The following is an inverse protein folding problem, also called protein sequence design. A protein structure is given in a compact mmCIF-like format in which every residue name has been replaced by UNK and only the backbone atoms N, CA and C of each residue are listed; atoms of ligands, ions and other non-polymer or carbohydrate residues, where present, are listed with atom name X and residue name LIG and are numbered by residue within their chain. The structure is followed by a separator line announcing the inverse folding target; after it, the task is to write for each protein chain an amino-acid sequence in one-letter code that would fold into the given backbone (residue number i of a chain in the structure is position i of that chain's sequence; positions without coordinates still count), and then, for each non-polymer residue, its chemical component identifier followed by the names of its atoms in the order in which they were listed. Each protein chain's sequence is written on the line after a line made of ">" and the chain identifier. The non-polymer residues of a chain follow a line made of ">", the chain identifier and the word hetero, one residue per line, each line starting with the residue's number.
data_IF_935834185331
#
_entry.id   IF_935834185331
#
_cell.length_a   1.000
_cell.length_b   1.000
_cell.length_c   1.000
_cell.angle_alpha   90.00
_cell.angle_beta   90.00
_cell.angle_gamma   90.00
#
_symmetry.space_group_name_H-M   'P 1'
#
loop_
_entity.id
_entity.type
_entity.pdbx_description
1 polymer ?
#
# COMPACT_ATOMS: atom_id res chain seq x y z
N UNK A 1 11.80 1.79 10.39
CA UNK A 1 10.69 3.24 9.63
C UNK A 1 9.43 3.15 9.90
N UNK A 2 8.60 3.86 10.90
CA UNK A 2 7.56 3.58 10.88
C UNK A 2 6.69 4.45 10.10
N UNK A 3 5.72 3.54 9.75
CA UNK A 3 5.04 3.41 8.32
C UNK A 3 4.33 5.16 8.69
N UNK A 4 4.26 5.55 9.62
CA UNK A 4 3.61 6.86 9.83
C UNK A 4 4.02 8.04 8.82
N UNK A 5 5.63 7.95 8.78
CA UNK A 5 6.20 8.92 7.80
C UNK A 5 5.85 8.95 6.18
N UNK A 6 5.75 7.41 6.29
CA UNK A 6 5.32 7.61 4.64
C UNK A 6 3.47 8.01 4.40
N UNK A 7 3.01 7.91 5.61
CA UNK A 7 1.40 8.68 5.26
C UNK A 7 1.77 9.96 5.10
N UNK A 8 2.74 10.55 5.85
CA UNK A 8 2.67 11.93 5.96
C UNK A 8 3.08 12.41 4.57
N UNK A 9 4.26 11.42 4.41
CA UNK A 9 5.12 12.40 2.45
C UNK A 9 3.83 11.91 1.94
N UNK A 10 2.89 11.54 1.88
CA UNK A 10 1.47 10.87 0.84
C UNK A 10 0.35 12.37 1.09
N UNK A 11 0.16 12.29 1.80
CA UNK A 11 -0.85 13.26 2.37
C UNK A 11 -0.72 14.81 1.75
N UNK A 12 0.76 14.64 2.56
CA UNK A 12 1.74 16.72 2.03
C UNK A 12 1.43 16.50 0.48
N UNK A 13 1.08 15.38 0.12
CA UNK A 13 1.57 15.37 -1.69
C UNK A 13 0.15 15.85 -2.42
N UNK A 14 0.14 16.47 -3.81
CA UNK A 14 -1.03 16.29 -4.77
C UNK A 14 -1.70 14.60 -5.44
N UNK A 15 -2.77 14.40 -4.67
CA UNK A 15 -3.11 12.83 -5.03
C UNK A 15 -2.59 12.13 -6.58
N UNK A 16 -2.00 12.92 -7.45
CA UNK A 16 -1.57 12.37 -8.77
C UNK A 16 -0.16 12.61 -8.68
N UNK A 17 0.79 13.16 -7.71
CA UNK A 17 1.90 13.39 -7.53
C UNK A 17 2.19 12.04 -6.53
N UNK A 18 1.68 12.19 -5.41
CA UNK A 18 1.64 10.68 -4.93
C UNK A 18 1.73 9.57 -4.87
N UNK A 19 0.70 9.33 -5.64
CA UNK A 19 0.21 8.02 -6.73
C UNK A 19 1.81 7.92 -7.77
N UNK A 20 2.08 8.83 -8.54
CA UNK A 20 3.14 8.77 -9.50
C UNK A 20 4.43 8.65 -8.71
N UNK A 21 4.87 9.03 -7.56
CA UNK A 21 5.54 8.80 -6.93
C UNK A 21 5.96 6.87 -5.58
N UNK A 22 4.72 6.95 -5.72
CA UNK A 22 4.48 5.41 -5.16
C UNK A 22 4.96 4.53 -6.08
N UNK A 23 4.33 4.64 -7.50
CA UNK A 23 4.49 3.76 -8.17
C UNK A 23 5.59 3.49 -9.09
N UNK A 24 6.82 5.26 -8.79
CA UNK A 24 8.20 4.80 -8.87
C UNK A 24 9.08 3.74 -8.33
N UNK A 25 8.71 3.80 -6.99
CA UNK A 25 9.56 2.99 -6.00
C UNK A 25 8.72 1.59 -6.15
N UNK A 26 7.34 1.78 -6.10
CA UNK A 26 7.15 0.11 -6.27
C UNK A 26 7.48 -0.64 -7.20
N UNK A 27 7.92 -0.15 -8.56
CA UNK A 27 8.36 -0.92 -9.46
C UNK A 27 9.26 -1.52 -9.34
N UNK A 28 10.32 -0.58 -8.35
CA UNK A 28 11.93 -1.40 -8.31
C UNK A 28 11.61 -2.58 -6.66
N UNK A 29 10.40 -2.25 -6.26
CA UNK A 29 10.13 -3.66 -5.13
C UNK A 29 9.39 -4.56 -5.78
N UNK A 30 8.90 -4.65 -6.93
CA UNK A 30 7.48 -5.73 -6.70
C UNK A 30 8.62 -6.44 -7.21
N UNK A 31 9.81 -6.58 -8.42
CA UNK A 31 10.50 -6.85 -9.04
C UNK A 31 11.10 -8.03 -7.92
N UNK A 32 11.34 -7.98 -6.93
CA UNK A 32 12.09 -8.44 -5.54
C UNK A 32 11.20 -9.48 -4.26
N UNK A 33 9.92 -9.40 -5.06
CA UNK A 33 8.89 -9.99 -4.25
C UNK A 33 8.96 -11.09 -4.49
N UNK A 34 8.59 -12.45 -3.95
CA UNK A 34 8.18 -13.89 -4.25
C UNK A 34 6.82 -13.80 -5.18
N UNK A 35 6.54 -15.00 -5.52
CA UNK A 35 5.40 -15.18 -6.45
C UNK A 35 4.04 -15.08 -5.40
N UNK A 36 4.23 -15.34 -4.74
CA UNK A 36 3.49 -15.21 -2.98
C UNK A 36 2.90 -13.46 -2.91
N UNK A 37 3.95 -13.12 -2.93
CA UNK A 37 4.42 -11.87 -2.15
C UNK A 37 3.56 -11.01 -3.41
N UNK A 38 3.29 -11.42 -5.02
CA UNK A 38 3.60 -10.28 -5.95
C UNK A 38 1.84 -10.59 -5.97
N UNK A 39 1.36 -11.78 -6.26
CA UNK A 39 -0.09 -12.12 -6.42
C UNK A 39 -1.09 -11.03 -5.18
N UNK A 40 -0.77 -11.45 -3.91
CA UNK A 40 -1.06 -10.74 -2.58
C UNK A 40 -0.87 -9.56 -2.58
N UNK A 41 0.24 -8.88 -3.03
CA UNK A 41 0.39 -7.14 -3.47
C UNK A 41 -0.82 -6.88 -4.25
N UNK A 42 -1.03 -7.23 -5.54
CA UNK A 42 -1.92 -7.17 -6.26
C UNK A 42 -3.36 -6.98 -5.77
N UNK A 43 -3.07 -8.45 -5.40
CA UNK A 43 -4.73 -8.32 -4.59
C UNK A 43 -4.97 -7.22 -3.49
N UNK A 44 -4.48 -7.04 -2.85
CA UNK A 44 -4.67 -5.58 -1.88
C UNK A 44 -4.47 -4.66 -2.38
N UNK A 45 -3.68 -3.92 -4.09
CA UNK A 45 -3.81 -2.76 -4.76
C UNK A 45 -5.37 -2.61 -5.50
N UNK A 46 -5.93 -3.52 -5.58
CA UNK A 46 -7.03 -3.36 -6.32
C UNK A 46 -8.14 -4.18 -5.81
N UNK A 47 -8.12 -5.12 -4.56
CA UNK A 47 -9.08 -5.34 -3.55
C UNK A 47 -9.35 -4.14 -2.89
N UNK A 48 -10.54 -3.61 -2.61
CA UNK A 48 -11.34 -3.21 -1.65
C UNK A 48 -10.95 -1.99 -0.98
N UNK A 49 -11.47 -0.96 -1.95
CA UNK A 49 -11.20 0.48 -1.48
C UNK A 49 -12.21 0.64 -1.10
N UNK A 50 -13.04 -0.10 -0.02
CA UNK A 50 -14.56 0.12 0.59
C UNK A 50 -14.70 -0.90 1.93
N UNK A 51 -13.98 -0.88 2.67
CA UNK A 51 -14.80 -1.21 4.11
C UNK A 51 -13.96 -1.26 5.19
N UNK A 52 -14.30 -0.14 6.41
CA UNK A 52 -13.98 0.32 7.36
C UNK A 52 -13.50 -1.11 8.79
N UNK A 53 -13.39 -1.90 8.69
CA UNK A 53 -13.85 -3.30 9.36
C UNK A 53 -12.39 -4.24 10.06
N UNK A 54 -11.22 -3.67 9.30
CA UNK A 54 -9.86 -4.44 10.10
C UNK A 54 -9.49 -3.67 10.95
N UNK A 55 -10.81 -3.75 12.07
CA UNK A 55 -10.43 -2.93 13.14
C UNK A 55 -10.98 -3.90 14.76
N UNK A 56 -12.14 -5.05 14.20
CA UNK A 56 -13.04 -6.03 15.40
C UNK A 56 -12.60 -7.31 15.39
N UNK A 57 -11.60 -8.21 14.28
CA UNK A 57 -11.77 -9.53 14.87
C UNK A 57 -10.38 -10.74 14.65
N UNK A 58 -9.69 -9.69 16.09
CA UNK A 58 -8.89 -10.31 16.73
C UNK A 58 -8.88 -10.17 18.35
N UNK A 59 -10.26 -10.45 18.42
CA UNK A 59 -10.24 -10.96 19.94
C UNK A 59 -11.32 -12.38 19.44
N UNK A 60 -10.73 -13.00 19.64
CA UNK A 60 -11.20 -14.26 20.70
C UNK A 60 -9.99 -15.41 20.39
#
# INVERSE_FOLDING_TARGET
>A
MSTNKIQELVNNMEPQAAASALSFELKGLFPLLDEDARIRFVMNLIGDSGDDKVTSLVHL
#
